data_IF_860558037123
#
_entry.id   IF_860558037123
#
_cell.length_a   1.000
_cell.length_b   1.000
_cell.length_c   1.000
_cell.angle_alpha   90.00
_cell.angle_beta   90.00
_cell.angle_gamma   90.00
#
_symmetry.space_group_name_H-M   'P 1'
#
loop_
_entity.id
_entity.type
_entity.pdbx_description
1 polymer ?
#
# COMPACT_ATOMS: atom_id res chain seq x y z
N UNK A 1 -40.58 -31.15 -15.18
CA UNK A 1 -40.76 -29.72 -15.46
C UNK A 1 -42.55 -29.75 -15.43
N UNK A 2 -42.44 -29.10 -13.85
CA UNK A 2 -43.72 -28.69 -13.95
C UNK A 2 -43.85 -26.74 -13.33
N UNK A 3 -44.39 -25.93 -14.23
CA UNK A 3 -44.64 -24.83 -13.63
C UNK A 3 -45.49 -24.29 -12.68
N UNK A 4 -45.07 -23.48 -11.69
CA UNK A 4 -45.91 -22.50 -11.28
C UNK A 4 -45.67 -21.53 -11.51
N UNK A 5 -46.55 -20.79 -12.08
CA UNK A 5 -46.87 -19.09 -12.42
C UNK A 5 -47.74 -18.89 -11.16
N UNK A 6 -47.37 -17.86 -10.22
CA UNK A 6 -48.31 -17.19 -9.56
C UNK A 6 -48.12 -15.17 -9.81
N UNK A 7 -48.93 -14.79 -11.11
CA UNK A 7 -48.67 -13.32 -10.38
C UNK A 7 -49.76 -12.73 -9.88
N UNK A 8 -49.04 -11.77 -9.16
CA UNK A 8 -50.21 -10.99 -7.83
C UNK A 8 -49.69 -9.44 -8.29
N UNK A 9 -50.34 -8.91 -8.98
CA UNK A 9 -50.66 -7.59 -9.05
C UNK A 9 -51.30 -6.91 -8.01
N UNK A 10 -50.61 -5.53 -7.36
CA UNK A 10 -51.17 -4.69 -6.65
C UNK A 10 -50.40 -3.24 -7.13
N UNK A 11 -51.23 -2.69 -7.47
CA UNK A 11 -51.43 -0.99 -7.56
C UNK A 11 -52.10 -0.45 -5.93
N UNK A 12 -51.34 0.52 -5.97
CA UNK A 12 -52.08 1.60 -5.14
C UNK A 12 -51.14 2.94 -4.97
N UNK A 13 -51.58 4.26 -4.85
CA UNK A 13 -50.75 5.16 -5.23
C UNK A 13 -50.94 6.66 -4.10
N UNK A 14 -50.46 7.30 -4.88
CA UNK A 14 -50.77 9.22 -4.31
C UNK A 14 -49.28 9.38 -3.35
N UNK A 15 -48.91 10.42 -4.06
CA UNK A 15 -48.69 12.02 -4.12
C UNK A 15 -48.91 12.82 -3.01
N UNK A 16 -47.83 13.14 -2.58
CA UNK A 16 -48.09 14.18 -1.55
C UNK A 16 -47.05 14.86 -1.95
N UNK A 17 -47.81 16.74 -2.27
CA UNK A 17 -47.05 17.60 -3.11
C UNK A 17 -46.90 18.58 -1.46
N UNK A 18 -45.78 18.92 -1.17
CA UNK A 18 -45.52 20.63 -0.61
C UNK A 18 -44.33 21.42 -1.01
N UNK A 19 -44.11 21.76 -2.15
CA UNK A 19 -43.78 23.27 -1.85
C UNK A 19 -43.78 24.54 -0.73
N UNK A 20 -43.28 25.53 -0.68
CA UNK A 20 -41.88 25.98 -0.80
C UNK A 20 -41.61 27.02 -0.28
N UNK A 21 -40.33 27.06 -0.40
CA UNK A 21 -39.67 28.68 0.42
C UNK A 21 -38.17 28.66 -0.05
N UNK A 22 -38.24 29.71 -0.93
CA UNK A 22 -38.16 31.06 -1.14
C UNK A 22 -36.92 31.76 0.11
N UNK A 23 -35.52 32.60 -1.15
CA UNK A 23 -34.55 33.79 -0.30
C UNK A 23 -34.23 33.85 0.77
N UNK A 24 -32.99 33.79 0.63
CA UNK A 24 -31.82 34.48 0.27
C UNK A 24 -30.41 35.16 -0.27
N UNK A 25 -30.59 35.46 -1.46
CA UNK A 25 -29.35 36.06 -2.51
C UNK A 25 -28.31 36.90 -1.12
N UNK A 26 -26.96 36.17 -1.04
CA UNK A 26 -25.97 36.78 -1.13
C UNK A 26 -25.33 37.20 -2.34
N UNK A 27 -25.37 38.11 -2.45
CA UNK A 27 -24.35 39.07 -3.56
C UNK A 27 -22.98 38.88 -2.88
N UNK A 28 -22.39 37.67 -3.52
CA UNK A 28 -21.09 37.88 -3.06
C UNK A 28 -20.07 39.10 -4.12
N UNK A 29 -19.95 40.14 -3.55
CA UNK A 29 -18.95 41.42 -3.97
C UNK A 29 -17.63 41.00 -4.44
N UNK A 30 -16.91 40.23 -5.33
CA UNK A 30 -16.06 39.66 -6.25
C UNK A 30 -15.03 41.29 -6.07
N UNK A 31 -14.73 41.08 -4.91
CA UNK A 31 -13.16 42.14 -4.90
C UNK A 31 -12.30 41.48 -5.74
N UNK A 32 -12.37 42.07 -6.86
CA UNK A 32 -10.66 41.95 -7.57
C UNK A 32 -9.63 42.27 -6.79
N UNK A 33 -8.82 41.15 -6.38
CA UNK A 33 -7.43 41.13 -6.06
C UNK A 33 -6.07 41.92 -7.13
N UNK A 34 -5.47 42.83 -6.71
CA UNK A 34 -4.76 43.42 -7.88
C UNK A 34 -3.79 42.28 -7.76
N UNK A 35 -3.55 42.24 -9.49
CA UNK A 35 -3.15 41.50 -10.09
C UNK A 35 -1.75 40.87 -9.62
N UNK A 36 -0.34 42.07 -8.68
CA UNK A 36 0.65 41.76 -8.67
C UNK A 36 0.37 41.30 -7.51
N UNK A 37 -0.12 40.96 -6.14
CA UNK A 37 -0.40 40.16 -5.92
C UNK A 37 -0.13 38.35 -6.33
N UNK A 38 -1.35 38.17 -6.99
CA UNK A 38 -1.28 36.78 -7.60
C UNK A 38 0.51 36.28 -8.20
N UNK A 39 1.08 37.26 -8.65
CA UNK A 39 2.53 36.68 -9.80
C UNK A 39 3.19 36.95 -8.19
N UNK A 40 3.36 37.49 -7.24
CA UNK A 40 4.36 37.59 -5.74
C UNK A 40 4.30 35.76 -5.09
N UNK A 41 2.63 35.67 -5.37
CA UNK A 41 2.80 34.07 -4.82
C UNK A 41 2.81 33.01 -5.62
N UNK A 42 2.87 32.98 -7.12
CA UNK A 42 3.68 32.04 -8.13
C UNK A 42 4.92 32.00 -8.04
N UNK A 43 5.40 32.96 -7.68
CA UNK A 43 7.16 33.00 -7.33
C UNK A 43 7.32 32.53 -6.16
N UNK A 44 6.89 32.51 -5.01
CA UNK A 44 7.18 32.26 -4.03
C UNK A 44 7.40 30.76 -3.90
N UNK A 45 6.03 30.25 -4.91
CA UNK A 45 5.73 29.04 -4.39
C UNK A 45 6.61 28.02 -5.63
N UNK A 46 7.25 28.59 -6.56
CA UNK A 46 8.28 27.90 -7.80
C UNK A 46 9.49 28.04 -6.64
N UNK A 47 9.81 28.81 -6.03
CA UNK A 47 11.27 28.81 -4.91
C UNK A 47 11.33 28.13 -3.44
N UNK A 48 9.99 27.62 -3.22
CA UNK A 48 9.74 26.52 -2.64
C UNK A 48 10.04 25.56 -2.82
N UNK A 49 9.40 25.01 -3.91
CA UNK A 49 9.53 23.96 -4.84
C UNK A 49 10.76 23.59 -5.57
N UNK A 50 11.50 24.18 -6.09
CA UNK A 50 13.07 24.36 -6.08
C UNK A 50 13.91 24.33 -5.21
N UNK A 51 13.68 24.70 -3.94
CA UNK A 51 14.34 24.25 -2.93
C UNK A 51 14.02 22.96 -1.90
N UNK A 52 12.49 22.28 -2.38
CA UNK A 52 12.20 21.12 -2.20
C UNK A 52 12.59 19.98 -3.47
N UNK A 53 13.32 20.47 -4.17
CA UNK A 53 14.19 19.85 -5.02
C UNK A 53 15.42 19.52 -4.18
N UNK A 54 14.57 17.98 -3.74
CA UNK A 54 15.67 16.88 -3.31
C UNK A 54 17.09 17.25 -2.81
N UNK A 55 17.00 17.22 -1.81
CA UNK A 55 18.46 17.58 -0.76
C UNK A 55 19.08 16.00 -1.08
N UNK A 56 19.55 15.49 -2.26
CA UNK A 56 19.94 13.90 -2.66
C UNK A 56 20.34 13.48 -1.40
N UNK A 57 19.89 12.23 -0.60
CA UNK A 57 20.48 11.49 0.41
C UNK A 57 21.83 11.68 -0.42
N UNK A 58 23.16 11.88 0.18
CA UNK A 58 24.58 11.48 0.12
C UNK A 58 24.75 9.85 0.72
N UNK A 59 24.53 9.08 -0.46
CA UNK A 59 24.77 8.01 -0.46
C UNK A 59 26.43 7.08 -0.35
N UNK A 60 26.60 6.18 0.34
CA UNK A 60 27.66 5.34 0.27
C UNK A 60 28.53 4.98 -1.25
N UNK A 61 29.27 4.82 -2.32
CA UNK A 61 29.49 4.77 -3.48
C UNK A 61 29.47 3.16 -3.64
N UNK A 62 29.61 2.56 -2.42
CA UNK A 62 29.55 1.06 -2.42
C UNK A 62 27.67 0.67 -2.24
N UNK A 63 27.24 0.04 -2.94
CA UNK A 63 25.81 -0.53 -2.43
C UNK A 63 25.15 -1.04 -1.24
N UNK A 64 26.42 -2.09 -1.05
CA UNK A 64 26.34 -2.88 0.54
C UNK A 64 26.46 -1.87 1.71
N UNK A 65 27.13 -0.78 1.81
CA UNK A 65 27.15 0.12 2.96
C UNK A 65 26.12 0.89 2.50
N UNK A 66 25.83 1.57 1.25
CA UNK A 66 24.56 2.47 0.83
C UNK A 66 23.46 1.60 1.59
N UNK A 67 23.05 0.19 1.45
CA UNK A 67 21.84 -0.14 1.62
C UNK A 67 21.84 -0.46 2.99
N UNK A 68 22.78 -0.72 4.02
CA UNK A 68 22.99 -0.64 5.02
C UNK A 68 22.64 0.89 6.15
N UNK A 69 22.67 1.71 5.32
CA UNK A 69 22.84 2.90 5.89
C UNK A 69 21.20 3.06 5.81
N UNK A 70 20.90 2.82 4.78
CA UNK A 70 19.27 3.06 4.62
C UNK A 70 18.69 2.11 5.35
N UNK A 71 18.55 0.95 5.79
CA UNK A 71 18.18 -0.18 6.57
C UNK A 71 18.04 0.48 7.86
N UNK A 72 19.54 1.03 8.59
CA UNK A 72 19.80 1.68 9.53
C UNK A 72 18.69 3.33 10.14
N UNK A 73 18.83 3.48 8.75
CA UNK A 73 17.66 5.36 9.03
C UNK A 73 15.78 4.71 9.04
N UNK A 74 16.03 3.55 9.03
CA UNK A 74 14.58 3.03 8.75
C UNK A 74 13.71 3.04 7.18
N UNK A 75 14.58 3.09 6.62
CA UNK A 75 14.18 2.21 5.18
C UNK A 75 13.96 0.85 4.92
N UNK A 76 13.06 0.93 4.26
CA UNK A 76 12.78 -0.84 3.64
C UNK A 76 12.47 -0.79 2.25
N UNK A 77 13.24 -2.51 2.12
CA UNK A 77 12.88 -2.44 0.81
C UNK A 77 11.83 -2.17 0.05
N UNK A 78 11.60 -2.14 -1.14
CA UNK A 78 10.21 -1.98 -1.73
C UNK A 78 10.52 -3.16 -3.12
N UNK A 79 8.97 -4.00 -3.04
CA UNK A 79 9.04 -5.06 -3.53
C UNK A 79 8.48 -4.35 -4.59
N UNK A 80 8.91 -4.42 -6.21
CA UNK A 80 8.19 -4.71 -7.42
C UNK A 80 7.53 -6.33 -7.73
N UNK A 81 6.39 -6.12 -7.96
CA UNK A 81 6.02 -7.52 -8.05
C UNK A 81 6.09 -7.94 -9.50
N UNK A 82 6.41 -6.88 -10.31
CA UNK A 82 6.86 -7.21 -11.41
C UNK A 82 8.85 -7.29 -11.88
N UNK A 83 9.32 -7.62 -10.87
CA UNK A 83 11.02 -8.15 -10.90
C UNK A 83 10.97 -8.68 -11.90
N UNK A 84 10.65 -10.19 -11.58
CA UNK A 84 10.93 -11.21 -12.40
C UNK A 84 10.56 -10.96 -14.34
N UNK A 85 9.77 -10.49 -14.37
CA UNK A 85 9.63 -9.84 -15.94
C UNK A 85 10.78 -8.63 -16.46
N UNK A 86 10.56 -7.98 -15.61
CA UNK A 86 11.84 -6.92 -15.66
C UNK A 86 13.01 -7.13 -16.00
N UNK A 87 13.90 -8.16 -15.21
CA UNK A 87 14.98 -8.55 -15.51
C UNK A 87 15.47 -9.29 -16.16
N UNK A 88 16.72 -8.86 -17.13
CA UNK A 88 17.44 -9.00 -18.09
C UNK A 88 18.24 -10.57 -18.18
N UNK A 89 18.03 -11.46 -17.20
CA UNK A 89 18.98 -13.00 -17.25
C UNK A 89 18.17 -12.83 -15.84
N UNK A 90 19.23 -13.40 -14.51
CA UNK A 90 19.01 -14.32 -13.44
C UNK A 90 17.96 -13.54 -12.90
N UNK A 91 16.86 -14.02 -12.72
CA UNK A 91 15.37 -13.93 -11.37
C UNK A 91 15.67 -13.95 -10.20
N UNK A 92 16.34 -14.47 -9.47
CA UNK A 92 17.09 -15.11 -8.30
C UNK A 92 17.40 -13.65 -7.45
N UNK A 93 18.07 -12.57 -8.41
CA UNK A 93 18.37 -11.20 -8.10
C UNK A 93 16.86 -10.66 -7.38
N UNK A 94 16.05 -11.18 -8.07
CA UNK A 94 14.27 -10.54 -7.37
C UNK A 94 14.60 -11.06 -5.99
N UNK A 95 14.83 -12.27 -5.50
CA UNK A 95 14.65 -12.94 -4.20
C UNK A 95 15.80 -11.75 -3.34
N UNK A 96 16.76 -11.79 -3.92
CA UNK A 96 18.26 -11.72 -2.56
C UNK A 96 17.95 -9.93 -2.61
N UNK A 97 17.45 -9.68 -3.55
CA UNK A 97 17.60 -7.98 -3.54
C UNK A 97 16.09 -7.40 -3.51
N UNK A 98 15.06 -8.00 -2.40
CA UNK A 98 13.69 -7.52 -2.88
C UNK A 98 13.59 -6.52 -3.37
N UNK A 99 14.37 -4.98 -2.96
CA UNK A 99 14.19 -4.15 -3.24
C UNK A 99 14.58 -3.76 -5.15
N UNK A 100 14.78 -4.85 -5.72
CA UNK A 100 15.14 -4.59 -7.46
C UNK A 100 13.44 -4.76 -7.89
N UNK A 101 13.59 -3.42 -9.07
CA UNK A 101 12.90 -3.25 -10.06
C UNK A 101 13.28 -3.93 -11.34
N UNK A 102 14.00 -3.48 -11.54
CA UNK A 102 14.80 -3.79 -13.31
C UNK A 102 16.42 -4.24 -13.17
N UNK A 103 16.91 -5.14 -13.45
CA UNK A 103 18.16 -5.49 -14.42
C UNK A 103 18.30 -5.48 -15.09
N UNK A 104 19.09 -5.07 -16.45
CA UNK A 104 19.76 -5.22 -17.74
C UNK A 104 21.11 -5.73 -17.63
N UNK A 105 21.25 -6.92 -18.91
CA UNK A 105 22.64 -7.84 -19.42
C UNK A 105 23.75 -7.30 -19.52
N UNK A 106 23.87 -5.52 -19.05
CA UNK A 106 25.08 -4.64 -19.13
C UNK A 106 25.68 -4.57 -17.66
N UNK A 107 25.06 -5.04 -16.78
CA UNK A 107 25.14 -4.50 -14.93
C UNK A 107 24.45 -3.62 -14.37
N UNK A 108 23.42 -2.71 -15.17
CA UNK A 108 22.85 -1.41 -14.64
C UNK A 108 21.42 -2.16 -13.78
N UNK A 109 21.18 -2.13 -12.79
CA UNK A 109 19.70 -2.23 -12.20
C UNK A 109 19.33 -1.11 -11.11
N UNK A 110 17.71 -0.95 -11.13
CA UNK A 110 17.15 -0.20 -10.35
C UNK A 110 16.69 -0.60 -9.08
N UNK A 111 16.57 -0.14 -8.00
CA UNK A 111 15.96 -0.61 -6.71
C UNK A 111 15.59 0.90 -6.12
N UNK A 112 14.54 0.08 -5.37
CA UNK A 112 13.57 0.92 -4.22
C UNK A 112 13.84 1.03 -2.94
N UNK A 113 13.77 1.66 -2.66
CA UNK A 113 13.54 1.67 -0.84
C UNK A 113 12.29 2.96 -0.53
N UNK A 114 11.42 2.63 0.57
CA UNK A 114 10.04 2.94 0.85
C UNK A 114 10.60 3.59 2.30
N UNK A 115 10.55 4.77 2.87
CA UNK A 115 10.29 4.84 3.96
C UNK A 115 9.01 5.63 4.90
N UNK A 116 8.35 4.90 5.06
CA UNK A 116 6.44 5.10 5.87
C UNK A 116 6.26 6.50 6.79
N UNK A 117 7.36 6.37 7.74
CA UNK A 117 7.61 8.07 8.48
C UNK A 117 7.90 9.12 7.91
N UNK A 118 8.62 8.95 6.70
CA UNK A 118 8.65 10.25 5.52
C UNK A 118 7.66 10.54 5.31
N UNK A 119 7.21 8.96 4.21
CA UNK A 119 6.25 9.40 3.01
C UNK A 119 6.77 9.40 1.94
N UNK A 120 7.86 8.65 1.91
CA UNK A 120 9.31 9.00 0.92
C UNK A 120 9.17 7.27 -0.12
N UNK A 121 9.60 7.77 -1.42
CA UNK A 121 10.65 6.74 -2.11
C UNK A 121 11.50 7.15 -2.44
N UNK A 122 12.95 6.17 -2.35
CA UNK A 122 14.06 6.37 -2.94
C UNK A 122 14.24 5.35 -4.38
N UNK A 123 14.24 6.19 -5.16
CA UNK A 123 15.27 5.08 -6.45
C UNK A 123 16.63 5.22 -6.44
N UNK A 124 17.19 4.09 -6.71
CA UNK A 124 18.93 4.24 -6.92
C UNK A 124 19.14 3.42 -7.80
N UNK A 125 19.88 3.66 -8.83
CA UNK A 125 20.60 3.05 -10.09
C UNK A 125 21.87 2.62 -9.58
N UNK A 126 22.20 1.74 -9.37
CA UNK A 126 23.28 0.33 -9.08
C UNK A 126 23.97 -0.23 -10.24
N UNK A 127 25.04 -0.54 -10.50
CA UNK A 127 25.96 -1.00 -11.57
C UNK A 127 26.89 -1.96 -11.06
N UNK A 128 26.92 -3.38 -11.70
CA UNK A 128 28.05 -3.97 -10.94
C UNK A 128 27.71 -5.75 -11.70
N UNK A 129 28.54 -6.66 -11.45
CA UNK A 129 28.23 -8.01 -11.48
C UNK A 129 27.18 -8.86 -10.61
N UNK A 130 25.65 -7.93 -11.13
CA UNK A 130 24.42 -8.81 -10.03
C UNK A 130 24.61 -10.57 -10.27
N UNK A 131 25.44 -11.32 -11.06
CA UNK A 131 25.96 -12.47 -11.19
C UNK A 131 26.96 -13.19 -10.11
N UNK A 132 27.19 -12.12 -9.86
CA UNK A 132 28.06 -12.80 -8.95
C UNK A 132 27.58 -13.62 -7.67
N UNK A 133 28.67 -15.01 -6.89
CA UNK A 133 27.47 -15.85 -6.00
C UNK A 133 27.33 -14.66 -4.67
N UNK A 134 27.98 -13.76 -4.53
CA UNK A 134 28.00 -13.18 -3.14
C UNK A 134 26.66 -11.89 -3.57
N UNK A 135 26.16 -11.75 -4.13
CA UNK A 135 24.58 -11.44 -4.60
C UNK A 135 24.07 -10.72 -3.39
N UNK A 136 23.89 -11.81 -2.44
CA UNK A 136 23.14 -11.79 -1.01
C UNK A 136 24.01 -10.74 0.11
N UNK A 137 24.99 -10.23 -0.46
CA UNK A 137 25.99 -9.60 0.21
C UNK A 137 25.73 -7.95 -0.36
N UNK A 138 25.74 -8.08 -1.73
CA UNK A 138 25.54 -6.94 -2.47
C UNK A 138 26.87 -6.04 -2.58
N UNK A 139 27.97 -7.06 -2.51
CA UNK A 139 28.99 -6.91 -2.38
C UNK A 139 29.60 -5.86 -4.21
N UNK A 140 30.72 -5.27 -5.12
CA UNK A 140 30.98 -5.22 -5.65
C UNK A 140 30.30 -4.36 -6.40
N UNK A 141 29.21 -4.24 -6.29
CA UNK A 141 28.01 -3.22 -6.68
C UNK A 141 28.02 -2.10 -6.20
N UNK A 142 28.17 -0.78 -7.35
CA UNK A 142 28.19 0.64 -7.03
C UNK A 142 26.68 1.93 -7.30
N UNK A 143 26.95 2.49 -6.18
CA UNK A 143 25.54 3.58 -6.45
C UNK A 143 25.81 4.82 -7.58
N UNK A 144 25.20 4.58 -8.84
CA UNK A 144 25.60 5.67 -9.59
C UNK A 144 24.56 6.78 -9.23
N UNK A 145 23.57 6.68 -9.13
CA UNK A 145 22.28 7.51 -8.73
C UNK A 145 21.30 7.59 -8.17
N UNK A 146 20.70 8.10 -6.94
CA UNK A 146 20.14 8.32 -6.20
C UNK A 146 18.99 9.79 -6.45
N UNK A 147 17.72 9.19 -5.90
CA UNK A 147 16.01 9.99 -6.41
C UNK A 147 15.35 9.79 -5.48
N UNK A 148 15.00 11.16 -4.34
CA UNK A 148 13.92 11.20 -3.62
C UNK A 148 12.33 11.68 -4.42
N UNK A 149 11.48 10.91 -4.16
CA UNK A 149 10.34 11.21 -4.34
C UNK A 149 9.02 11.49 -3.13
N UNK A 150 7.97 12.08 -3.03
CA UNK A 150 7.04 11.92 -2.21
C UNK A 150 6.30 10.46 -2.63
N UNK A 151 5.83 9.85 -1.58
CA UNK A 151 4.53 8.88 -1.38
C UNK A 151 3.38 9.83 -2.19
N UNK A 152 2.46 9.40 -2.73
CA UNK A 152 1.86 9.73 -3.55
C UNK A 152 0.50 9.58 -2.37
N UNK A 153 -0.24 10.89 -2.18
CA UNK A 153 -1.29 11.27 -1.10
C UNK A 153 -2.55 10.41 -1.42
N UNK A 154 -2.97 9.36 -0.34
CA UNK A 154 -4.36 8.36 -0.87
C UNK A 154 -5.53 9.71 -0.50
N UNK A 155 -6.25 10.18 -1.42
CA UNK A 155 -7.30 10.53 -1.09
C UNK A 155 -8.42 10.67 0.02
N UNK A 156 -8.68 11.67 0.44
CA UNK A 156 -9.55 11.50 2.02
C UNK A 156 -10.91 11.21 1.63
N UNK A 157 -11.56 10.29 2.27
CA UNK A 157 -12.67 9.65 1.96
C UNK A 157 -13.78 9.31 3.33
N UNK A 158 -14.71 9.23 3.21
CA UNK A 158 -15.54 9.16 4.14
C UNK A 158 -15.62 7.61 4.65
N UNK A 159 -15.25 7.50 5.81
CA UNK A 159 -15.05 6.07 6.56
C UNK A 159 -16.49 5.13 6.08
N UNK A 160 -16.01 4.18 5.78
CA UNK A 160 -17.74 2.98 5.46
C UNK A 160 -18.54 3.24 6.65
N UNK A 161 -18.05 3.18 8.22
CA UNK A 161 -18.28 2.50 9.36
C UNK A 161 -17.66 3.45 10.13
N UNK A 162 -18.56 3.98 11.28
CA UNK A 162 -18.15 4.47 12.73
C UNK A 162 -17.76 3.77 13.71
N UNK A 163 -17.46 2.16 13.47
CA UNK A 163 -16.80 1.10 14.54
C UNK A 163 -15.89 0.24 13.68
N UNK A 164 -14.66 -0.21 14.56
CA UNK A 164 -13.68 -1.12 13.71
C UNK A 164 -14.00 -2.12 13.28
N UNK A 165 -15.68 -3.32 13.85
CA UNK A 165 -15.70 -4.13 13.27
C UNK A 165 -16.52 -3.64 11.91
N UNK A 166 -17.52 -2.80 12.11
CA UNK A 166 -18.17 -1.95 10.37
C UNK A 166 -17.09 -1.41 9.66
N UNK A 167 -16.35 -1.07 9.89
CA UNK A 167 -14.96 -0.64 8.94
C UNK A 167 -14.74 -2.26 8.65
N UNK A 168 -14.15 -3.24 9.16
CA UNK A 168 -12.95 -4.37 9.02
C UNK A 168 -14.03 -4.83 7.72
N UNK A 169 -15.39 -5.16 8.11
CA UNK A 169 -16.76 -6.11 7.50
C UNK A 169 -17.24 -5.37 6.01
N UNK A 170 -16.80 -3.79 5.85
CA UNK A 170 -16.74 -2.98 4.59
C UNK A 170 -15.60 -3.43 3.99
N UNK A 171 -14.42 -3.22 4.19
CA UNK A 171 -13.13 -3.26 3.79
C UNK A 171 -13.43 -4.61 3.52
N UNK A 172 -13.73 -6.03 3.62
CA UNK A 172 -13.35 -7.07 3.69
C UNK A 172 -14.91 -7.53 2.48
N UNK A 173 -15.90 -6.94 2.12
CA UNK A 173 -16.80 -7.26 1.06
C UNK A 173 -16.38 -6.15 -0.42
N UNK A 174 -15.65 -5.45 0.05
CA UNK A 174 -15.22 -4.72 -1.28
C UNK A 174 -14.18 -4.38 -1.70
N UNK A 175 -13.58 -4.59 -3.24
CA UNK A 175 -12.63 -4.48 -3.15
C UNK A 175 -12.17 -2.85 -4.01
N UNK A 176 -13.13 -1.92 -4.35
CA UNK A 176 -12.73 -0.88 -4.19
C UNK A 176 -12.31 -0.15 -3.06
N UNK A 177 -13.13 -0.41 -2.16
CA UNK A 177 -13.27 -0.05 -0.31
C UNK A 177 -11.67 -0.47 0.04
N UNK A 178 -11.32 -1.33 -0.38
CA UNK A 178 -10.23 -2.38 -0.21
C UNK A 178 -8.80 -1.49 -0.79
N UNK A 179 -8.81 -1.20 -1.34
CA UNK A 179 -7.83 -0.21 -2.05
C UNK A 179 -7.57 0.90 -1.55
N UNK A 180 -8.79 1.48 -1.58
CA UNK A 180 -9.31 3.17 -1.27
C UNK A 180 -8.51 3.32 0.45
N UNK A 181 -8.78 2.07 1.14
CA UNK A 181 -8.27 1.94 2.56
C UNK A 181 -7.08 1.33 2.85
N UNK A 182 -6.54 1.43 2.00
CA UNK A 182 -4.86 0.48 2.12
C UNK A 182 -4.06 1.61 1.78
N UNK A 183 -3.02 1.83 2.98
CA UNK A 183 -2.17 3.01 3.40
C UNK A 183 -0.93 2.48 2.11
N UNK A 184 -0.82 3.68 1.49
CA UNK A 184 0.47 3.47 0.23
C UNK A 184 1.05 3.09 -0.12
N UNK A 185 1.87 2.33 1.01
CA UNK A 185 2.43 1.37 1.34
C UNK A 185 2.76 0.47 2.75
N UNK A 186 2.42 -0.65 1.91
CA UNK A 186 2.00 -1.82 3.04
C UNK A 186 3.24 -2.41 3.96
N UNK A 187 3.52 -2.38 4.65
CA UNK A 187 4.66 -3.19 6.00
C UNK A 187 4.67 -5.00 5.79
N UNK A 188 5.21 -5.00 4.88
CA UNK A 188 4.89 -7.06 4.72
C UNK A 188 6.12 -8.16 5.19
N UNK A 189 5.80 -8.60 6.04
CA UNK A 189 6.68 -9.50 6.71
C UNK A 189 6.84 -10.61 5.80
N UNK A 190 7.95 -11.13 5.32
CA UNK A 190 8.04 -11.98 4.12
C UNK A 190 9.46 -13.05 4.50
N UNK A 191 9.30 -14.21 4.36
CA UNK A 191 10.40 -15.44 4.87
C UNK A 191 11.16 -15.27 4.09
N UNK A 192 13.11 -14.80 3.87
CA UNK A 192 13.68 -15.07 3.23
C UNK A 192 14.54 -16.94 3.49
N UNK A 193 14.36 -17.22 2.32
CA UNK A 193 14.49 -18.85 2.25
C UNK A 193 16.19 -18.80 2.12
N UNK A 194 17.43 -19.12 3.24
CA UNK A 194 19.06 -19.43 3.53
C UNK A 194 18.89 -20.79 2.83
N UNK A 195 20.36 -21.04 2.86
CA UNK A 195 20.91 -22.54 3.34
C UNK A 195 21.11 -22.63 4.93
N UNK A 196 20.89 -21.32 5.45
CA UNK A 196 20.64 -21.76 6.99
C UNK A 196 18.81 -21.53 7.33
N UNK A 197 17.93 -21.86 6.62
CA UNK A 197 16.67 -21.70 6.91
C UNK A 197 16.13 -20.03 6.40
N UNK A 198 14.39 -20.12 7.31
CA UNK A 198 13.68 -18.97 6.75
C UNK A 198 14.17 -18.10 8.09
N UNK A 199 14.56 -17.12 7.37
CA UNK A 199 14.42 -15.73 8.09
C UNK A 199 13.55 -14.55 7.62
N UNK A 200 12.55 -14.49 8.97
CA UNK A 200 11.66 -13.32 8.36
C UNK A 200 12.52 -11.86 7.70
N UNK A 201 12.01 -11.24 6.94
CA UNK A 201 12.58 -9.41 6.45
C UNK A 201 11.13 -9.03 6.55
N UNK A 202 11.54 -7.66 6.92
CA UNK A 202 10.48 -6.70 6.40
C UNK A 202 10.98 -5.98 5.06
N UNK A 203 9.81 -5.93 4.09
CA UNK A 203 9.59 -5.18 2.75
C UNK A 203 8.29 -4.50 2.98
N UNK A 204 8.61 -3.71 1.97
CA UNK A 204 7.30 -2.51 1.26
C UNK A 204 6.71 -3.15 0.28
N UNK A 205 5.29 -2.97 -0.04
CA UNK A 205 4.58 -3.25 -0.51
C UNK A 205 3.65 -2.22 -1.18
N UNK A 206 3.62 -1.67 -2.73
CA UNK A 206 2.67 -0.32 -2.76
C UNK A 206 1.41 -0.52 -3.03
N UNK A 207 0.65 -0.15 -2.00
CA UNK A 207 -0.70 -0.18 -1.47
C UNK A 207 -1.67 -0.88 -2.46
N UNK A 208 -1.49 0.08 -3.89
CA UNK A 208 -2.22 0.02 -4.94
C UNK A 208 -2.05 -1.77 -5.62
N UNK A 209 -0.93 -2.37 -5.27
CA UNK A 209 -0.73 -3.60 -5.90
C UNK A 209 -0.87 -4.34 -4.51
N UNK A 210 -1.01 -4.47 -3.54
CA UNK A 210 -1.32 -5.30 -2.12
C UNK A 210 -2.04 -6.54 -2.58
N UNK A 211 -1.88 -7.16 -2.21
CA UNK A 211 -2.93 -8.53 -2.42
C UNK A 211 -2.73 -9.66 -1.21
N UNK A 212 -2.13 -9.06 -0.44
CA UNK A 212 -2.00 -10.39 0.81
C UNK A 212 -3.20 -10.05 1.71
N UNK A 213 -4.43 -9.57 1.31
CA UNK A 213 -5.54 -9.73 2.41
C UNK A 213 -6.65 -10.59 2.04
N UNK A 214 -6.12 -11.74 2.28
CA UNK A 214 -7.04 -13.05 2.09
C UNK A 214 -8.36 -13.25 2.95
N UNK A 215 -9.15 -11.98 3.54
CA UNK A 215 -10.14 -12.49 4.15
C UNK A 215 -11.18 -11.41 3.14
N UNK A 216 -12.48 -12.09 2.81
CA UNK A 216 -14.07 -11.82 2.55
C UNK A 216 -14.85 -11.71 3.48
N UNK A 217 -15.93 -10.74 3.68
CA UNK A 217 -16.68 -10.97 4.29
C UNK A 217 -18.06 -11.11 3.43
N UNK A 218 -19.17 -11.47 3.76
CA UNK A 218 -20.15 -11.75 3.00
C UNK A 218 -21.36 -12.58 4.02
N UNK A 219 -22.36 -12.68 3.67
CA UNK A 219 -23.47 -13.50 4.29
C UNK A 219 -23.82 -13.30 6.03
N UNK A 220 -23.22 -12.24 6.21
CA UNK A 220 -22.80 -12.07 7.93
C UNK A 220 -21.61 -12.71 8.31
N UNK A 221 -21.05 -13.22 7.41
CA UNK A 221 -19.29 -14.00 8.41
C UNK A 221 -18.24 -13.43 7.20
N UNK A 222 -17.33 -13.76 7.86
CA UNK A 222 -15.94 -13.63 7.46
C UNK A 222 -15.49 -14.68 6.58
N UNK A 223 -14.87 -14.80 5.42
CA UNK A 223 -14.56 -16.58 4.91
C UNK A 223 -12.89 -15.67 4.42
N UNK A 224 -12.21 -17.13 4.39
CA UNK A 224 -10.67 -17.42 4.03
C UNK A 224 -11.14 -17.03 2.45
N UNK A 225 -9.98 -16.71 1.62
CA UNK A 225 -9.69 -16.79 0.22
C UNK A 225 -8.53 -17.02 0.03
N UNK A 226 -8.45 -18.07 -0.98
CA UNK A 226 -6.96 -18.91 -1.23
C UNK A 226 -6.27 -17.96 -2.70
N UNK A 227 -5.57 -18.34 -2.57
CA UNK A 227 -4.33 -17.67 -3.91
C UNK A 227 -4.88 -17.39 -5.21
N UNK A 228 -5.49 -18.53 -5.51
CA UNK A 228 -6.74 -18.50 -6.97
C UNK A 228 -8.17 -17.29 -6.43
N UNK A 229 -8.31 -17.08 -5.63
CA UNK A 229 -9.51 -15.52 -5.25
C UNK A 229 -10.53 -16.91 -4.95
N UNK A 230 -10.30 -18.04 -4.86
CA UNK A 230 -11.35 -19.15 -4.20
C UNK A 230 -11.69 -18.76 -2.76
N UNK A 231 -13.17 -18.48 -2.37
CA UNK A 231 -13.99 -18.34 -1.36
C UNK A 231 -14.30 -19.73 -0.43
N UNK A 232 -13.31 -20.15 0.57
CA UNK A 232 -13.86 -21.09 1.48
C UNK A 232 -15.17 -20.54 1.96
N UNK A 233 -16.43 -21.29 1.64
CA UNK A 233 -17.62 -21.64 2.50
C UNK A 233 -17.97 -21.73 4.11
N UNK A 234 -16.54 -22.25 4.71
CA UNK A 234 -16.86 -21.74 5.97
C UNK A 234 -16.12 -20.77 6.74
N UNK A 235 -16.99 -20.34 7.58
CA UNK A 235 -16.93 -19.03 8.28
C UNK A 235 -15.37 -18.89 9.11
N UNK A 236 -14.75 -18.27 9.23
CA UNK A 236 -13.91 -17.83 9.50
C UNK A 236 -13.41 -17.18 10.79
N UNK A 237 -13.29 -17.67 12.08
CA UNK A 237 -13.16 -16.75 13.14
C UNK A 237 -12.07 -15.79 13.15
N UNK A 238 -12.05 -14.48 13.07
CA UNK A 238 -10.87 -13.29 13.56
C UNK A 238 -10.90 -12.98 14.90
N UNK A 239 -9.79 -13.04 15.10
CA UNK A 239 -9.13 -12.59 16.43
C UNK A 239 -8.71 -11.01 16.73
N UNK A 240 -9.82 -10.15 16.75
CA UNK A 240 -8.97 -9.07 16.12
C UNK A 240 -8.58 -8.40 17.74
N UNK A 241 -7.88 -7.24 18.29
CA UNK A 241 -7.23 -6.75 19.36
C UNK A 241 -7.06 -5.56 18.75
N UNK A 242 -6.98 -4.75 19.68
CA UNK A 242 -6.67 -3.26 19.84
C UNK A 242 -5.41 -2.89 20.86
N UNK A 243 -4.58 -2.69 19.83
CA UNK A 243 -3.19 -2.39 20.75
C UNK A 243 -2.51 -0.74 20.39
N UNK A 244 -2.88 0.19 21.46
CA UNK A 244 -2.69 1.83 21.37
C UNK A 244 -3.38 2.01 20.35
N UNK A 245 -3.34 2.88 19.16
CA UNK A 245 -3.70 3.62 17.95
C UNK A 245 -3.45 2.03 16.64
N UNK A 246 -3.59 0.97 16.88
CA UNK A 246 -3.59 0.13 16.05
C UNK A 246 -4.47 -0.99 16.75
N UNK A 247 -5.05 -1.29 15.54
CA UNK A 247 -6.04 -3.23 15.66
C UNK A 247 -5.41 -4.18 14.46
N UNK A 248 -5.24 -5.05 15.50
CA UNK A 248 -4.64 -6.68 14.91
C UNK A 248 -5.38 -7.52 14.58
N UNK A 249 -5.99 -7.55 13.77
CA UNK A 249 -6.59 -8.71 13.00
C UNK A 249 -5.85 -10.47 12.85
N UNK A 250 -6.32 -11.15 13.49
CA UNK A 250 -5.86 -12.55 13.17
C UNK A 250 -6.75 -13.77 12.79
N UNK A 251 -6.30 -14.55 12.02
CA UNK A 251 -7.08 -15.48 11.95
C UNK A 251 -5.86 -17.09 11.82
N UNK A 252 -6.56 -17.99 11.89
CA UNK A 252 -5.84 -19.36 11.84
C UNK A 252 -6.62 -20.40 10.65
N UNK A 253 -5.57 -20.84 9.89
CA UNK A 253 -6.40 -21.33 8.59
C UNK A 253 -5.51 -22.73 8.06
N UNK A 254 -5.87 -23.80 8.51
CA UNK A 254 -5.18 -24.43 8.12
C UNK A 254 -3.89 -24.94 9.13
N UNK A 255 -3.24 -25.19 8.41
CA UNK A 255 -1.71 -25.11 9.37
C UNK A 255 -0.99 -24.50 9.59
N UNK A 256 -1.69 -23.29 8.85
CA UNK A 256 -0.33 -21.91 9.05
C UNK A 256 -0.45 -21.53 10.39
N UNK A 257 0.65 -21.28 10.30
CA UNK A 257 1.42 -20.27 11.86
C UNK A 257 0.82 -18.83 11.72
N UNK A 258 -0.22 -18.29 12.10
CA UNK A 258 -1.04 -17.36 12.20
C UNK A 258 -0.83 -16.41 10.94
N UNK A 259 -2.14 -15.84 10.27
CA UNK A 259 -2.37 -14.89 8.92
C UNK A 259 -2.83 -13.29 9.98
N UNK A 260 -2.25 -12.34 10.28
CA UNK A 260 -2.29 -11.18 10.60
C UNK A 260 -1.98 -10.15 9.94
N UNK A 261 -3.00 -9.14 10.25
CA UNK A 261 -3.25 -7.37 10.07
C UNK A 261 -2.88 -6.26 10.75
N UNK A 262 -2.05 -5.15 10.74
CA UNK A 262 -2.27 -4.34 11.19
C UNK A 262 -3.23 -3.49 10.25
N UNK A 263 -4.13 -2.57 11.25
CA UNK A 263 -5.11 -1.70 11.07
C UNK A 263 -4.67 -0.21 11.94
N UNK A 264 -4.53 0.80 11.15
CA UNK A 264 -4.20 2.07 12.11
C UNK A 264 -4.96 3.65 11.40
N UNK A 265 -5.16 4.22 13.36
CA UNK A 265 -6.24 5.16 12.51
C UNK A 265 -5.49 6.40 11.64
N UNK A 266 -6.24 6.91 10.69
CA UNK A 266 -5.83 7.82 9.62
C UNK A 266 -7.13 8.77 9.46
N UNK A 267 -7.05 10.24 9.64
CA UNK A 267 -8.17 10.81 9.15
C UNK A 267 -9.03 10.78 9.53
N UNK A 268 -9.64 10.13 10.80
CA UNK A 268 -10.79 9.73 11.60
C UNK A 268 -11.43 8.51 11.02
N UNK A 269 -10.34 7.53 9.97
CA UNK A 269 -10.86 6.24 9.85
C UNK A 269 -9.82 5.17 10.05
N UNK A 270 -9.57 4.21 9.44
CA UNK A 270 -9.04 3.04 9.79
C UNK A 270 -7.86 2.94 8.24
N UNK A 271 -6.85 2.20 7.78
CA UNK A 271 -6.65 1.90 6.93
C UNK A 271 -5.09 0.34 7.29
N UNK A 272 -5.17 -0.11 6.43
CA UNK A 272 -4.35 -1.18 6.26
C UNK A 272 -3.11 -0.84 6.48
N UNK A 273 -2.09 -1.37 7.23
CA UNK A 273 -0.59 -0.68 7.08
C UNK A 273 0.59 -1.68 6.87
N UNK A 274 -0.22 -2.80 7.88
CA UNK A 274 0.78 -4.17 7.78
C UNK A 274 -0.10 -5.01 7.76
N UNK A 275 1.55 -6.30 7.02
CA UNK A 275 0.91 -7.92 7.20
C UNK A 275 2.29 -7.98 7.63
N UNK A 276 2.39 -8.27 9.10
CA UNK A 276 3.41 -8.53 9.77
C UNK A 276 3.95 -9.76 10.67
N UNK A 277 3.13 -10.50 10.26
CA UNK A 277 3.52 -12.30 10.07
C UNK A 277 3.84 -12.84 8.94
N UNK A 278 4.90 -13.04 8.28
CA UNK A 278 4.98 -13.79 7.37
C UNK A 278 4.38 -15.09 6.96
N UNK A 279 3.87 -15.87 6.10
CA UNK A 279 2.87 -16.98 5.61
C UNK A 279 3.94 -18.10 6.18
N UNK A 280 3.59 -18.71 7.06
CA UNK A 280 3.86 -19.84 7.30
C UNK A 280 3.72 -21.14 6.57
N UNK A 281 5.10 -21.86 6.19
CA UNK A 281 5.53 -22.94 4.57
C UNK A 281 4.33 -24.01 5.34
#
# INVERSE_FOLDING_TARGET
MLQFRSIFLLVLPALSACQPALESGAQRSTVALPVDAQRAASESADSERSRERAAEIALPAGYASARAALLGAGWLPLRDPECWTKVGGRAEVCNVLPETEACSSDGHCVVHFGHIGQAKLLRVTIYGDWAAPDLARAEGLEVKSSQESPVAATPSLACPASTFEGFLAAFAADEATRVAFTAPLVRVAELNSTDEGDVPRAVLIPGDVYAGFNVRHGNGAFHHVDAWGKVDPAPLPLDVKRADETYEVRYHYGMSEGNSYAFEAHEGCWRLVADPEPPAP
#
